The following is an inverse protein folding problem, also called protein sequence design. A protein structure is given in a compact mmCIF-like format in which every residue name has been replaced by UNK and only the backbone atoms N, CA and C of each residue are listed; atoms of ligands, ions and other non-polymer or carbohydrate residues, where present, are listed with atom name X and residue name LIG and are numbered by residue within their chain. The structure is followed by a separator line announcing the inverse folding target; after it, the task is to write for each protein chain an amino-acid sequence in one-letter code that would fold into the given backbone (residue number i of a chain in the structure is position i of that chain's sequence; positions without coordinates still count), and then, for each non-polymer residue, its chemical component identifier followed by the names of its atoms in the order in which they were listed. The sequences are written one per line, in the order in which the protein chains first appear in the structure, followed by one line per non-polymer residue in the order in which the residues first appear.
data_IF_755674840248
#
_entry.id   IF_755674840248
#
_cell.length_a   1.000
_cell.length_b   1.000
_cell.length_c   1.000
_cell.angle_alpha   90.00
_cell.angle_beta   90.00
_cell.angle_gamma   90.00
#
_symmetry.space_group_name_H-M   'P 1'
#
loop_
_entity.id
_entity.type
_entity.pdbx_description
1 polymer ?
#
# COMPACT_ATOMS: atom_id res chain seq x y z
N UNK A 1 -5.01 -20.28 23.21
CA UNK A 1 -5.40 -21.40 21.95
C UNK A 1 -6.21 -20.58 21.68
N UNK A 2 -6.79 -20.38 20.40
CA UNK A 2 -8.02 -20.00 19.74
C UNK A 2 -9.03 -21.10 19.73
N UNK A 3 -10.48 -20.88 19.97
CA UNK A 3 -11.35 -21.40 19.76
C UNK A 3 -11.56 -21.88 18.57
N UNK A 4 -12.30 -22.83 17.52
CA UNK A 4 -12.77 -23.20 16.62
C UNK A 4 -13.64 -21.73 15.59
N UNK A 5 -14.40 -21.52 16.33
CA UNK A 5 -15.05 -20.27 16.12
C UNK A 5 -14.00 -18.97 16.27
N UNK A 6 -13.18 -18.61 16.70
CA UNK A 6 -12.19 -17.41 16.36
C UNK A 6 -11.26 -17.97 15.44
N UNK A 7 -11.08 -19.64 15.06
CA UNK A 7 -10.25 -19.46 13.46
C UNK A 7 -11.34 -19.18 12.06
N UNK A 8 -12.24 -19.33 12.79
CA UNK A 8 -13.56 -19.22 11.02
C UNK A 8 -13.46 -17.89 10.96
N UNK A 9 -13.41 -16.70 12.10
CA UNK A 9 -13.43 -15.65 11.67
C UNK A 9 -11.44 -15.28 11.32
N UNK A 10 -10.85 -16.00 12.42
CA UNK A 10 -9.48 -15.39 11.68
C UNK A 10 -8.91 -15.95 10.05
N UNK A 11 -9.49 -17.12 9.86
CA UNK A 11 -9.15 -17.36 8.03
C UNK A 11 -10.07 -16.93 7.46
N UNK A 12 -11.32 -15.98 7.90
CA UNK A 12 -11.85 -14.90 7.08
C UNK A 12 -11.07 -13.81 6.89
N UNK A 13 -10.72 -13.50 7.25
CA UNK A 13 -10.02 -11.76 7.59
C UNK A 13 -8.74 -12.08 6.68
N UNK A 14 -7.63 -13.32 6.99
CA UNK A 14 -6.76 -13.82 6.25
C UNK A 14 -6.99 -13.89 4.82
N UNK A 15 -8.19 -14.77 4.27
CA UNK A 15 -8.95 -14.49 2.86
C UNK A 15 -8.93 -13.21 2.46
N UNK A 16 -9.69 -12.19 3.31
CA UNK A 16 -9.94 -10.99 2.34
C UNK A 16 -8.93 -9.92 2.27
N UNK A 17 -7.81 -9.75 3.51
CA UNK A 17 -6.48 -9.64 3.16
C UNK A 17 -5.73 -9.83 1.94
N UNK A 18 -5.70 -11.41 1.94
CA UNK A 18 -5.07 -11.81 0.29
C UNK A 18 -6.00 -11.34 -0.55
N UNK A 19 -7.40 -11.83 -0.84
CA UNK A 19 -7.87 -11.14 -1.89
C UNK A 19 -7.61 -9.81 -2.21
N UNK A 20 -7.48 -8.99 -1.50
CA UNK A 20 -7.28 -7.56 -1.53
C UNK A 20 -6.11 -7.32 -1.87
N UNK A 21 -4.90 -8.05 -1.87
CA UNK A 21 -3.61 -8.13 -1.79
C UNK A 21 -2.91 -8.60 -3.12
N UNK A 22 -4.16 -9.66 -3.70
CA UNK A 22 -3.82 -10.00 -5.18
C UNK A 22 -4.08 -8.95 -6.12
N UNK A 23 -5.28 -7.84 -5.90
CA UNK A 23 -5.48 -7.53 -6.97
C UNK A 23 -4.81 -5.80 -7.09
N UNK A 24 -3.94 -5.76 -6.07
CA UNK A 24 -2.16 -4.97 -6.14
C UNK A 24 -1.10 -5.22 -6.52
N UNK A 25 -0.77 -6.89 -6.67
CA UNK A 25 0.03 -7.65 -6.85
C UNK A 25 -0.11 -7.68 -8.58
N UNK A 26 -1.37 -7.66 -8.96
CA UNK A 26 -1.44 -8.12 -10.17
C UNK A 26 -1.02 -7.31 -10.90
N UNK A 27 -2.04 -6.24 -10.69
CA UNK A 27 -1.27 -4.59 -11.32
C UNK A 27 -0.52 -4.49 -11.26
N UNK A 28 0.85 -4.63 -10.11
CA UNK A 28 2.39 -3.72 -10.17
C UNK A 28 3.43 -5.27 -10.92
N UNK A 29 2.56 -6.53 -10.95
CA UNK A 29 3.06 -6.87 -12.08
C UNK A 29 2.95 -6.75 -13.50
N UNK A 30 2.04 -6.67 -13.95
CA UNK A 30 1.80 -6.10 -15.06
C UNK A 30 2.53 -4.96 -15.48
N UNK A 31 2.55 -3.81 -14.53
CA UNK A 31 3.31 -2.48 -14.99
C UNK A 31 4.91 -2.96 -14.80
N UNK A 32 5.58 -3.66 -14.07
CA UNK A 32 6.64 -4.00 -14.67
C UNK A 32 7.08 -4.73 -15.67
N UNK A 33 6.43 -5.49 -16.36
CA UNK A 33 6.66 -6.79 -17.33
C UNK A 33 6.44 -5.18 -18.77
N UNK A 34 5.17 -4.41 -18.62
CA UNK A 34 5.55 -3.17 -19.15
C UNK A 34 6.68 -2.49 -19.06
N UNK A 35 7.42 -2.46 -17.81
CA UNK A 35 8.17 -1.45 -17.72
C UNK A 35 8.29 0.11 -17.23
N UNK A 36 6.99 0.23 -16.80
CA UNK A 36 7.01 1.35 -16.04
C UNK A 36 7.53 1.17 -14.52
N UNK A 37 7.69 0.03 -14.06
CA UNK A 37 8.52 -0.29 -12.35
C UNK A 37 9.19 -1.31 -12.68
N UNK A 38 10.04 -1.00 -11.98
CA UNK A 38 11.59 -1.75 -12.00
C UNK A 38 11.63 -2.67 -10.65
N UNK A 39 11.55 -3.75 -9.88
CA UNK A 39 11.57 -4.31 -8.93
C UNK A 39 11.63 -5.94 -9.25
N UNK A 40 12.43 -6.69 -8.40
CA UNK A 40 12.94 -8.08 -8.37
C UNK A 40 11.99 -8.61 -7.70
N UNK A 41 11.42 -8.84 -5.98
CA UNK A 41 10.21 -10.19 -5.95
C UNK A 41 8.73 -9.39 -5.93
N UNK A 42 8.15 -9.30 -6.58
CA UNK A 42 6.23 -8.96 -6.12
C UNK A 42 6.19 -9.19 -4.91
N UNK A 43 6.03 -10.36 -3.77
CA UNK A 43 5.42 -10.55 -2.87
C UNK A 43 6.11 -9.75 -1.58
N UNK A 44 7.34 -9.48 -1.89
CA UNK A 44 8.16 -8.01 -0.72
C UNK A 44 7.97 -7.10 -1.59
N UNK A 45 8.01 -6.68 -2.30
CA UNK A 45 7.08 -5.27 -3.11
C UNK A 45 6.35 -4.85 -2.48
N UNK A 46 4.84 -5.70 -2.50
CA UNK A 46 3.20 -5.43 -2.89
C UNK A 46 3.76 -5.05 -1.14
N UNK A 47 4.08 -5.67 0.04
CA UNK A 47 4.25 -5.81 1.55
C UNK A 47 4.35 -4.43 1.48
N UNK A 48 5.90 -4.16 1.25
CA UNK A 48 6.78 -2.81 1.47
C UNK A 48 5.81 -1.97 1.36
N UNK A 49 4.69 -1.90 -0.28
CA UNK A 49 4.58 -1.01 -0.45
C UNK A 49 2.98 -0.53 0.44
N UNK A 50 2.39 -1.49 0.97
CA UNK A 50 1.20 -1.40 1.78
C UNK A 50 2.00 -1.19 2.64
N UNK A 51 3.18 -0.99 3.19
CA UNK A 51 3.55 -0.75 4.62
C UNK A 51 3.80 1.03 4.88
N UNK A 52 4.25 1.22 3.59
CA UNK A 52 4.37 2.65 3.29
C UNK A 52 3.25 3.37 3.13
N UNK A 53 2.40 2.69 2.38
CA UNK A 53 0.68 3.67 2.28
C UNK A 53 -0.16 3.39 3.49
N UNK A 54 -0.21 2.71 4.57
CA UNK A 54 -0.52 2.39 5.35
C UNK A 54 0.10 3.18 6.67
N UNK A 55 1.12 3.18 6.37
CA UNK A 55 2.60 4.00 8.16
C UNK A 55 1.52 5.19 8.53
N UNK A 56 0.32 6.27 7.52
CA UNK A 56 0.09 7.35 8.35
C UNK A 56 -1.18 7.17 9.15
N UNK A 57 -1.33 6.20 9.22
CA UNK A 57 -2.51 5.64 10.03
C UNK A 57 -2.22 5.94 11.78
N UNK A 58 -0.69 4.99 11.90
CA UNK A 58 0.20 4.72 13.36
C UNK A 58 0.68 6.57 13.54
N UNK A 59 0.71 6.88 12.75
CA UNK A 59 1.74 8.22 13.50
C UNK A 59 0.89 9.63 12.74
N UNK A 60 0.23 10.08 11.73
CA UNK A 60 -0.19 11.48 11.72
C UNK A 60 -1.47 11.48 12.72
N UNK A 61 -1.09 12.74 12.74
CA UNK A 61 -2.36 13.65 13.71
C UNK A 61 -2.24 14.55 12.95
N UNK A 62 -4.01 15.37 12.77
CA UNK A 62 -4.47 16.70 12.42
C UNK A 62 -3.30 17.56 13.24
N UNK A 63 -3.14 19.11 12.95
CA UNK A 63 -3.14 20.04 13.68
C UNK A 63 -3.79 20.74 13.78
N UNK A 64 -3.75 21.35 14.54
CA UNK A 64 -4.96 22.60 14.63
C UNK A 64 -5.03 24.14 13.40
N UNK A 65 -6.12 23.81 12.88
CA UNK A 65 -6.21 24.50 11.51
C UNK A 65 -6.06 24.21 10.34
N UNK A 66 -5.24 22.65 10.12
CA UNK A 66 -4.84 22.15 8.91
C UNK A 66 -5.95 21.63 8.34
N UNK A 67 -6.22 22.03 6.59
CA UNK A 67 -7.31 21.74 5.83
C UNK A 67 -7.13 20.47 5.09
N UNK A 68 -7.77 20.28 4.39
CA UNK A 68 -8.06 19.31 3.24
C UNK A 68 -6.57 19.21 2.53
N UNK A 69 -6.35 20.20 2.13
CA UNK A 69 -4.81 20.04 1.02
C UNK A 69 -3.82 20.02 1.91
N UNK A 70 -3.59 19.95 2.94
CA UNK A 70 -2.65 19.35 3.82
C UNK A 70 -2.29 18.02 3.70
N UNK A 71 -3.69 17.78 3.96
CA UNK A 71 -4.11 15.65 4.08
C UNK A 71 -3.59 15.19 2.73
N UNK A 72 -3.71 16.07 1.93
CA UNK A 72 -3.67 15.70 0.61
C UNK A 72 -1.98 16.21 -0.11
N UNK A 73 -1.50 16.72 0.16
CA UNK A 73 0.16 16.99 -0.07
C UNK A 73 0.54 15.84 0.95
N UNK A 74 0.28 15.09 1.98
CA UNK A 74 0.83 14.20 2.82
C UNK A 74 0.73 13.15 2.13
N UNK A 75 -0.48 12.62 1.51
CA UNK A 75 -1.12 11.21 0.59
C UNK A 75 0.34 11.88 -0.43
N UNK A 76 0.13 12.73 -1.46
CA UNK A 76 1.21 12.99 -2.40
C UNK A 76 2.20 12.48 -2.26
N UNK A 77 2.92 12.87 -1.27
CA UNK A 77 4.24 12.01 -0.59
C UNK A 77 4.34 11.05 -0.12
N UNK A 78 3.48 10.44 0.52
CA UNK A 78 3.72 8.78 0.68
C UNK A 78 3.04 8.23 -0.59
N UNK A 79 2.66 8.43 -1.44
CA UNK A 79 2.25 8.13 -2.57
C UNK A 79 3.55 8.15 -3.45
N UNK A 80 4.15 9.21 -3.88
CA UNK A 80 5.86 9.46 -4.21
C UNK A 80 6.83 8.43 -4.04
N UNK A 81 6.86 8.43 -2.03
CA UNK A 81 8.01 7.40 -1.93
C UNK A 81 7.24 6.04 -2.06
N UNK A 82 5.82 5.80 -1.84
CA UNK A 82 5.76 3.59 -2.49
C UNK A 82 5.96 3.93 -4.18
N UNK A 83 5.71 5.11 -4.55
CA UNK A 83 6.13 4.49 -6.54
C UNK A 83 7.27 4.93 -6.93
N UNK A 84 8.32 5.38 -6.10
CA UNK A 84 9.83 5.47 -6.42
C UNK A 84 10.78 4.17 -5.81
N UNK A 85 10.03 3.74 -4.60
CA UNK A 85 9.91 2.21 -4.58
C UNK A 85 10.05 0.87 -4.91
N UNK A 86 8.96 1.52 -6.05
CA UNK A 86 8.22 0.45 -6.82
C UNK A 86 9.40 0.46 -8.41
N UNK A 87 10.22 1.43 -8.16
CA UNK A 87 10.95 1.87 -9.72
C UNK A 87 10.34 3.02 -10.58
N UNK A 88 9.27 3.38 -10.11
CA UNK A 88 9.03 4.37 -10.93
C UNK A 88 9.93 5.42 -11.16
N UNK A 89 9.85 6.15 -12.77
CA UNK A 89 10.24 7.06 -13.10
C UNK A 89 10.12 8.50 -13.54
N UNK A 90 9.89 9.90 -13.09
CA UNK A 90 9.27 10.68 -13.34
C UNK A 90 8.69 11.22 -12.43
N UNK A 91 7.66 12.11 -13.03
CA UNK A 91 6.39 12.87 -11.98
C UNK A 91 5.45 12.00 -12.03
N UNK A 92 4.77 12.11 -11.15
CA UNK A 92 3.33 11.24 -11.14
C UNK A 92 2.68 12.86 -10.91
N UNK A 93 1.42 12.61 -12.02
CA UNK A 93 0.50 13.60 -11.58
C UNK A 93 -0.38 12.80 -11.05
N UNK A 94 -0.67 13.60 -9.88
CA UNK A 94 -1.95 13.39 -8.43
C UNK A 94 -2.60 13.95 -8.51
#
# INVERSE_FOLDING_TARGET
ATTPEQRIVLDGLVKYRNSYSDVFRETMVQARDEGDFDFEDPAITVQSMFMALNSPIFWYVPRPGEDDEHMHSIARQIVTFAYRGLGGKGELEL
#
